data_IF_569262965129
#
_entry.id   IF_569262965129
#
_cell.length_a   1.000
_cell.length_b   1.000
_cell.length_c   1.000
_cell.angle_alpha   90.00
_cell.angle_beta   90.00
_cell.angle_gamma   90.00
#
_symmetry.space_group_name_H-M   'P 1'
#
loop_
_entity.id
_entity.type
_entity.pdbx_description
1 polymer ?
#
# COMPACT_ATOMS: atom_id res chain seq x y z
N UNK A 1 14.59 -1.73 27.86
CA UNK A 1 13.70 -2.32 27.50
C UNK A 1 13.02 -3.69 27.82
N UNK A 2 12.21 -3.87 28.10
CA UNK A 2 11.54 -5.56 28.94
C UNK A 2 11.83 -6.67 28.14
N UNK A 3 11.99 -7.74 28.33
CA UNK A 3 12.37 -9.10 27.66
C UNK A 3 10.94 -9.49 26.72
N UNK A 4 9.45 -9.19 27.72
CA UNK A 4 8.82 -9.09 26.92
C UNK A 4 8.33 -8.52 25.73
N UNK A 5 8.17 -7.21 26.19
CA UNK A 5 8.59 -6.14 24.74
C UNK A 5 9.26 -6.51 23.79
N UNK A 6 10.52 -6.82 23.91
CA UNK A 6 11.70 -7.60 22.78
C UNK A 6 10.87 -8.49 22.31
N UNK A 7 10.34 -9.88 22.50
CA UNK A 7 9.80 -10.91 22.38
C UNK A 7 8.69 -10.34 21.59
N UNK A 8 7.60 -9.75 22.03
CA UNK A 8 6.43 -9.55 21.62
C UNK A 8 6.86 -8.76 20.19
N UNK A 9 7.77 -7.61 19.51
CA UNK A 9 8.24 -7.56 18.54
C UNK A 9 9.04 -8.73 17.62
N UNK A 10 9.59 -9.47 18.13
CA UNK A 10 10.30 -10.51 17.26
C UNK A 10 8.90 -11.58 16.78
N UNK A 11 8.48 -11.84 17.68
CA UNK A 11 7.27 -12.47 17.38
C UNK A 11 6.12 -11.81 16.29
N UNK A 12 6.14 -10.58 16.01
CA UNK A 12 4.95 -9.89 15.25
C UNK A 12 6.05 -9.50 13.81
N UNK A 13 7.27 -9.21 14.16
CA UNK A 13 8.14 -9.09 13.02
C UNK A 13 9.52 -10.22 12.77
N UNK A 14 8.62 -11.14 11.89
CA UNK A 14 9.40 -12.06 11.73
C UNK A 14 10.79 -12.14 10.62
N UNK A 15 10.28 -11.37 9.09
CA UNK A 15 10.65 -11.65 8.65
C UNK A 15 11.59 -10.53 7.82
N UNK A 16 12.08 -9.71 8.91
CA UNK A 16 12.94 -8.46 8.11
C UNK A 16 13.81 -7.74 9.89
N UNK A 17 14.77 -7.40 9.19
CA UNK A 17 15.79 -6.84 10.41
C UNK A 17 15.28 -5.58 10.60
N UNK A 18 15.36 -4.94 9.44
CA UNK A 18 14.94 -3.39 9.04
C UNK A 18 13.67 -2.79 9.42
N UNK A 19 12.71 -3.55 9.48
CA UNK A 19 11.43 -3.63 9.70
C UNK A 19 11.09 -3.54 11.39
N UNK A 20 12.05 -4.56 11.93
CA UNK A 20 12.18 -4.18 13.63
C UNK A 20 13.13 -3.30 14.03
N UNK A 21 14.04 -3.01 13.51
CA UNK A 21 14.76 -1.77 13.62
C UNK A 21 13.61 -0.61 13.98
N UNK A 22 13.44 -0.48 12.86
CA UNK A 22 12.13 0.60 12.37
C UNK A 22 11.06 1.00 13.57
N UNK A 23 10.69 -0.19 13.92
CA UNK A 23 9.67 -0.19 14.94
C UNK A 23 9.93 0.15 15.90
N UNK A 24 11.34 -0.71 16.33
CA UNK A 24 11.94 -0.02 17.89
C UNK A 24 12.34 1.48 17.91
N UNK A 25 12.91 2.00 16.94
CA UNK A 25 12.94 3.33 16.89
C UNK A 25 11.98 4.04 16.80
N UNK A 26 10.63 3.96 16.34
CA UNK A 26 9.61 4.44 16.33
C UNK A 26 9.04 4.60 17.77
N UNK A 27 8.99 2.88 18.66
CA UNK A 27 8.72 3.29 19.69
C UNK A 27 9.81 4.11 21.00
N UNK A 28 10.83 4.00 20.94
CA UNK A 28 11.79 4.69 21.75
C UNK A 28 11.46 6.31 21.65
N UNK A 29 11.12 6.24 20.46
CA UNK A 29 10.47 7.85 19.88
C UNK A 29 9.00 8.18 20.59
N UNK A 30 8.69 7.42 20.42
CA UNK A 30 7.37 7.16 20.91
C UNK A 30 6.90 7.58 22.55
N UNK A 31 8.02 6.73 23.11
CA UNK A 31 8.10 6.66 24.74
C UNK A 31 8.87 7.79 25.02
N UNK A 32 9.79 8.38 24.16
CA UNK A 32 10.56 9.79 24.78
C UNK A 32 9.62 10.62 24.85
N UNK A 33 8.82 11.23 23.53
CA UNK A 33 7.92 12.13 23.67
C UNK A 33 7.01 11.81 24.68
N UNK A 34 6.07 11.07 24.88
CA UNK A 34 5.07 10.94 25.79
C UNK A 34 5.94 10.54 27.28
N UNK A 35 7.19 10.50 27.75
CA UNK A 35 7.68 10.56 29.44
C UNK A 35 7.28 8.68 29.55
N UNK A 36 6.95 8.07 28.71
CA UNK A 36 6.62 6.77 29.14
C UNK A 36 7.44 5.52 29.15
N UNK A 37 7.90 4.34 29.65
CA UNK A 37 8.74 3.61 29.46
C UNK A 37 7.58 2.45 28.11
N UNK A 38 8.88 1.52 27.74
CA UNK A 38 8.25 1.02 26.74
C UNK A 38 7.88 -0.44 27.21
N UNK A 39 6.18 -0.41 26.59
CA UNK A 39 5.19 -1.19 27.10
C UNK A 39 4.88 -2.13 26.29
N UNK A 40 4.39 -3.43 26.44
CA UNK A 40 3.68 -3.70 25.23
C UNK A 40 2.00 -3.31 24.48
N UNK A 41 1.43 -2.33 25.57
CA UNK A 41 0.34 -1.77 25.10
C UNK A 41 1.02 -0.69 24.22
N UNK A 42 2.12 -0.10 24.62
CA UNK A 42 2.64 1.18 23.44
C UNK A 42 2.86 0.49 22.09
N UNK A 43 3.78 -0.70 22.67
CA UNK A 43 4.18 -1.45 20.91
C UNK A 43 2.64 -1.69 20.43
N UNK A 44 1.87 -1.95 20.86
CA UNK A 44 0.74 -2.14 19.95
C UNK A 44 -0.05 -0.61 19.79
N UNK A 45 -0.10 -0.03 20.27
CA UNK A 45 -0.08 1.28 19.98
C UNK A 45 0.58 1.94 18.84
N UNK A 46 2.03 1.78 18.75
CA UNK A 46 2.85 1.88 17.63
C UNK A 46 2.63 1.43 16.24
N UNK A 47 2.90 -0.06 16.17
CA UNK A 47 2.35 -0.92 15.67
C UNK A 47 0.69 -0.58 14.85
N UNK A 48 0.04 -0.91 15.75
CA UNK A 48 -1.49 -0.54 15.62
C UNK A 48 -2.01 0.62 14.68
N UNK A 49 -1.00 1.75 15.57
CA UNK A 49 -2.08 3.17 14.72
C UNK A 49 -1.88 3.63 13.55
N UNK A 50 -2.60 4.28 13.13
CA UNK A 50 -3.26 5.48 12.33
C UNK A 50 -3.16 4.64 10.96
N UNK A 51 -2.56 3.62 10.59
CA UNK A 51 -2.23 3.25 9.16
C UNK A 51 -1.99 2.13 8.84
N UNK A 52 -2.50 1.41 9.95
CA UNK A 52 -2.00 -0.07 9.80
C UNK A 52 -3.11 -0.68 8.63
N UNK A 53 -1.91 -1.29 7.96
CA UNK A 53 -2.34 -2.05 6.75
C UNK A 53 -3.66 -3.32 6.83
N UNK A 54 -4.98 -3.25 6.50
CA UNK A 54 -6.24 -4.04 6.53
C UNK A 54 -5.17 -5.44 6.28
N UNK A 55 -5.45 -6.19 7.04
CA UNK A 55 -5.41 -7.50 6.96
C UNK A 55 -5.02 -8.45 5.84
N UNK A 56 -6.58 -7.83 5.05
CA UNK A 56 -6.82 -8.34 3.90
C UNK A 56 -6.72 -8.04 2.51
N UNK A 57 -5.71 -6.56 2.53
CA UNK A 57 -5.57 -5.85 1.31
C UNK A 57 -5.22 -6.87 0.56
N UNK A 58 -6.10 -6.94 -0.82
CA UNK A 58 -5.29 -7.84 -2.04
C UNK A 58 -5.53 -6.73 -3.09
N UNK A 59 -4.99 -7.34 -4.21
CA UNK A 59 -4.88 -7.07 -5.74
C UNK A 59 -6.22 -6.14 -6.07
N UNK A 60 -7.51 -7.39 -5.87
CA UNK A 60 -9.20 -7.39 -6.14
C UNK A 60 -9.53 -6.01 -5.47
N UNK A 61 -9.30 -5.71 -3.97
CA UNK A 61 -9.77 -4.85 -3.80
C UNK A 61 -9.06 -3.35 -4.15
N UNK A 62 -7.87 -3.18 -4.62
CA UNK A 62 -7.09 -1.93 -5.39
C UNK A 62 -8.12 -1.64 -6.31
N UNK A 63 -8.64 -2.91 -7.39
CA UNK A 63 -8.90 -2.85 -8.91
C UNK A 63 -10.55 -2.13 -8.40
N UNK A 64 -10.82 -3.01 -7.38
CA UNK A 64 -12.65 -2.49 -7.07
C UNK A 64 -12.86 -1.18 -6.78
N UNK A 65 -11.81 -0.58 -5.61
CA UNK A 65 -11.78 0.97 -5.13
C UNK A 65 -11.56 1.81 -6.34
N UNK A 66 -10.31 1.39 -7.66
CA UNK A 66 -10.10 2.18 -8.62
C UNK A 66 -11.28 2.65 -9.51
N UNK A 67 -11.78 1.41 -9.48
CA UNK A 67 -13.34 1.44 -10.40
C UNK A 67 -14.19 2.47 -10.16
N UNK A 68 -14.59 2.18 -8.39
CA UNK A 68 -15.25 3.01 -7.80
C UNK A 68 -14.89 4.62 -7.78
N UNK A 69 -13.81 4.69 -7.50
CA UNK A 69 -13.40 6.13 -7.55
C UNK A 69 -13.37 6.82 -9.09
N UNK A 70 -13.51 6.11 -9.93
CA UNK A 70 -13.57 6.71 -11.24
C UNK A 70 -14.63 6.51 -11.80
N UNK A 71 -15.70 5.74 -11.20
CA UNK A 71 -16.90 5.50 -11.62
C UNK A 71 -17.02 4.28 -12.76
N UNK A 72 -16.09 3.70 -13.23
CA UNK A 72 -15.93 2.84 -14.40
C UNK A 72 -16.16 1.30 -13.73
N UNK A 73 -17.02 0.33 -14.70
CA UNK A 73 -16.89 -0.78 -14.47
C UNK A 73 -15.64 -1.96 -14.02
N UNK A 74 -15.22 -3.27 -12.91
CA UNK A 74 -14.34 -3.22 -12.91
C UNK A 74 -13.79 -4.55 -14.39
N UNK A 75 -14.52 -5.11 -14.80
CA UNK A 75 -14.98 -5.28 -16.27
C UNK A 75 -13.48 -4.69 -17.10
N UNK A 76 -13.87 -3.68 -17.25
CA UNK A 76 -13.69 -2.42 -18.06
C UNK A 76 -11.77 -2.62 -17.59
N UNK A 77 -11.78 -2.86 -16.89
CA UNK A 77 -10.15 -2.23 -15.88
C UNK A 77 -9.45 -3.71 -16.40
N UNK A 78 -10.33 -4.99 -16.35
CA UNK A 78 -9.70 -6.41 -16.87
C UNK A 78 -9.65 -6.58 -18.03
N UNK A 79 -10.35 -6.00 -19.05
CA UNK A 79 -10.48 -5.45 -20.46
C UNK A 79 -9.21 -4.68 -21.23
N UNK A 80 -9.26 -5.22 -22.45
CA UNK A 80 -8.28 -4.71 -23.26
C UNK A 80 -9.06 -3.28 -24.05
N UNK A 81 -9.63 -2.49 -23.39
CA UNK A 81 -10.41 -1.59 -23.76
C UNK A 81 -8.96 -0.16 -23.83
N UNK A 82 -8.62 0.77 -24.39
CA UNK A 82 -7.88 1.55 -24.28
C UNK A 82 -8.26 2.99 -24.15
N UNK A 83 -10.22 2.78 -24.10
CA UNK A 83 -10.53 4.61 -23.50
C UNK A 83 -9.60 5.15 -22.37
N UNK A 84 -9.24 6.30 -22.42
CA UNK A 84 -8.57 7.36 -21.63
C UNK A 84 -9.07 6.79 -19.98
N UNK A 85 -10.36 7.04 -19.88
CA UNK A 85 -11.26 6.70 -18.73
C UNK A 85 -10.92 5.45 -18.17
N UNK A 86 -10.51 4.56 -18.70
CA UNK A 86 -10.24 2.99 -18.18
C UNK A 86 -8.95 3.18 -18.21
N UNK A 87 -7.99 3.44 -19.30
CA UNK A 87 -6.59 3.42 -19.22
C UNK A 87 -5.55 4.12 -17.75
N UNK A 88 -6.24 5.31 -17.70
CA UNK A 88 -5.92 5.91 -16.12
C UNK A 88 -5.95 5.29 -15.17
N UNK A 89 -7.31 5.09 -14.79
CA UNK A 89 -7.70 4.14 -13.52
C UNK A 89 -7.21 3.22 -13.46
N UNK A 90 -6.67 1.87 -14.76
CA UNK A 90 -6.05 0.72 -14.91
C UNK A 90 -4.33 1.01 -14.18
N UNK A 91 -4.11 2.10 -14.73
CA UNK A 91 -2.70 2.18 -14.18
C UNK A 91 -2.15 2.85 -12.77
N UNK A 92 -3.73 3.56 -12.54
CA UNK A 92 -2.81 3.68 -10.98
C UNK A 92 -3.57 2.62 -10.49
N UNK A 93 -4.07 1.37 -10.51
CA UNK A 93 -4.14 0.39 -10.14
C UNK A 93 -3.00 -0.43 -9.92
N UNK A 94 -2.24 -0.49 -11.11
CA UNK A 94 -1.32 -1.10 -11.28
C UNK A 94 -0.09 -0.55 -10.59
N UNK A 95 -0.35 0.91 -10.26
CA UNK A 95 1.14 1.48 -9.54
C UNK A 95 0.79 1.56 -7.64
N UNK A 96 -0.98 0.94 -7.68
CA UNK A 96 -0.69 0.98 -6.37
C UNK A 96 -0.61 -0.65 -5.68
N UNK A 97 -0.73 -1.48 -6.46
CA UNK A 97 -0.44 -3.11 -6.28
C UNK A 97 1.20 -2.89 -5.88
N UNK A 98 1.35 -1.85 -6.93
CA UNK A 98 3.04 -2.17 -6.26
C UNK A 98 3.84 -1.65 -5.28
N UNK A 99 3.09 -0.12 -4.91
CA UNK A 99 3.61 0.30 -3.98
C UNK A 99 2.64 -0.04 -2.57
N UNK A 100 2.12 -0.22 -2.45
CA UNK A 100 0.85 -0.66 -1.24
C UNK A 100 1.31 -2.45 -0.70
N UNK A 101 0.98 -3.55 -1.99
CA UNK A 101 1.55 -4.63 -1.81
C UNK A 101 3.24 -5.23 -2.45
N UNK A 102 3.35 -4.53 -3.40
CA UNK A 102 5.07 -4.63 -3.47
C UNK A 102 4.91 -6.11 -4.24
N UNK A 103 3.95 -6.32 -5.09
CA UNK A 103 3.67 -7.36 -5.97
C UNK A 103 4.74 -7.47 -6.86
N UNK A 104 5.13 -7.97 -7.47
CA UNK A 104 6.05 -7.84 -9.11
C UNK A 104 5.12 -7.61 -9.74
N UNK A 105 5.72 -7.34 -11.56
CA UNK A 105 5.44 -6.77 -12.60
C UNK A 105 4.57 -7.72 -13.51
N UNK A 106 4.90 -8.79 -13.35
CA UNK A 106 3.95 -9.93 -13.63
C UNK A 106 2.84 -10.39 -13.16
N UNK A 107 3.29 -10.48 -11.70
CA UNK A 107 1.98 -10.72 -10.52
C UNK A 107 0.91 -9.72 -11.25
N UNK A 108 1.21 -8.33 -11.22
CA UNK A 108 0.74 -7.18 -11.83
C UNK A 108 -0.28 -7.25 -12.67
N UNK A 109 0.57 -7.53 -13.79
CA UNK A 109 0.43 -7.86 -15.08
C UNK A 109 -1.01 -9.06 -15.01
N UNK A 110 -0.88 -10.01 -14.27
CA UNK A 110 -1.72 -11.95 -14.53
C UNK A 110 -3.35 -11.07 -13.44
N UNK A 111 -2.53 -9.83 -12.77
CA UNK A 111 -3.97 -9.60 -11.70
C UNK A 111 -5.06 -8.86 -12.41
N UNK A 112 -4.27 -8.17 -13.88
CA UNK A 112 -5.37 -7.32 -14.71
C UNK A 112 -5.37 -8.42 -15.80
N UNK A 113 -5.21 -9.10 -16.06
CA UNK A 113 -5.76 -10.19 -16.95
C UNK A 113 -5.00 -9.92 -18.35
N UNK A 114 -3.45 -9.28 -18.01
CA UNK A 114 -2.50 -9.33 -19.15
C UNK A 114 -1.44 -10.71 -19.34
N UNK A 115 -0.49 -10.26 -20.36
CA UNK A 115 -0.02 -11.73 -20.46
C UNK A 115 1.56 -11.10 -20.59
N UNK A 116 1.55 -9.26 -20.64
CA UNK A 116 2.85 -9.21 -21.19
C UNK A 116 3.30 -7.83 -19.54
N UNK A 117 4.01 -8.27 -18.54
CA UNK A 117 4.59 -7.34 -17.80
C UNK A 117 5.21 -5.90 -18.06
N UNK A 118 5.55 -5.81 -19.35
CA UNK A 118 6.25 -4.85 -19.61
C UNK A 118 5.19 -3.47 -19.45
N UNK A 119 3.80 -3.60 -20.17
CA UNK A 119 2.44 -2.84 -19.68
C UNK A 119 2.53 -2.47 -18.38
N UNK A 120 2.73 -3.13 -17.24
CA UNK A 120 2.87 -3.01 -15.72
C UNK A 120 4.06 -2.46 -15.31
N UNK A 121 5.40 -2.12 -16.63
CA UNK A 121 6.52 -1.40 -15.68
C UNK A 121 6.01 -0.01 -15.96
N UNK A 122 5.51 -0.13 -17.42
CA UNK A 122 5.73 1.05 -18.30
C UNK A 122 4.09 2.20 -17.17
N UNK A 123 3.58 1.47 -17.32
CA UNK A 123 2.19 1.92 -16.32
C UNK A 123 2.32 2.51 -14.71
N UNK A 124 3.12 1.89 -13.91
CA UNK A 124 4.01 2.22 -12.54
C UNK A 124 4.95 3.51 -13.33
N UNK A 125 5.40 3.48 -14.09
CA UNK A 125 6.50 4.06 -14.35
C UNK A 125 6.10 5.58 -14.53
N UNK A 126 5.10 5.70 -15.51
CA UNK A 126 4.24 6.49 -15.69
C UNK A 126 3.83 7.37 -14.47
N UNK A 127 2.93 6.60 -13.94
CA UNK A 127 2.53 7.34 -12.63
C UNK A 127 3.06 7.88 -11.90
N UNK A 128 4.40 6.73 -11.35
CA UNK A 128 5.20 7.71 -10.73
C UNK A 128 5.72 8.93 -10.79
N UNK A 129 6.17 8.99 -12.19
CA UNK A 129 6.46 10.33 -12.69
C UNK A 129 5.45 11.19 -12.81
N UNK A 130 4.25 11.17 -13.88
CA UNK A 130 3.36 12.12 -13.08
C UNK A 130 2.82 12.22 -11.72
N UNK A 131 2.53 11.78 -11.25
CA UNK A 131 2.36 11.69 -9.87
C UNK A 131 2.86 12.63 -9.18
N UNK A 132 4.30 13.33 -9.22
CA UNK A 132 5.21 13.91 -8.91
C UNK A 132 5.17 15.75 -9.53
N UNK A 133 4.25 15.60 -10.64
CA UNK A 133 4.08 16.83 -11.25
C UNK A 133 2.75 17.33 -11.37
N UNK A 134 1.88 15.97 -11.44
CA UNK A 134 0.21 16.48 -11.41
C UNK A 134 -0.37 16.31 -9.91
N UNK A 135 -0.83 17.45 -9.15
CA UNK A 135 -1.80 17.40 -8.02
C UNK A 135 -3.04 16.79 -7.50
N UNK A 136 -3.18 17.24 -9.01
CA UNK A 136 -5.01 16.17 -9.32
C UNK A 136 -4.39 14.85 -8.92
N UNK A 137 -3.45 14.33 -9.67
CA UNK A 137 -3.41 12.82 -9.59
C UNK A 137 -2.96 12.08 -8.44
N UNK A 138 -2.41 12.96 -7.45
CA UNK A 138 -1.94 12.66 -6.17
C UNK A 138 -2.58 12.98 -5.30
N UNK A 139 -3.88 13.37 -5.43
CA UNK A 139 -5.51 13.78 -4.75
C UNK A 139 -5.90 12.56 -4.96
N UNK A 140 -6.17 11.92 -6.15
CA UNK A 140 -7.06 10.77 -6.46
C UNK A 140 -6.30 9.57 -5.79
N UNK A 141 -4.68 9.23 -5.50
CA UNK A 141 -4.34 8.29 -5.54
C UNK A 141 -4.46 7.93 -3.72
N UNK A 142 -4.13 9.36 -2.87
CA UNK A 142 -4.50 9.74 -1.71
C UNK A 142 -5.67 9.36 -1.39
N UNK A 143 -6.93 9.48 -1.91
CA UNK A 143 -8.17 9.44 -1.81
C UNK A 143 -8.49 8.16 -1.89
N UNK A 144 -8.31 7.49 -2.83
CA UNK A 144 -8.13 5.64 -2.73
C UNK A 144 -7.88 4.73 -1.84
N UNK A 145 -6.39 5.96 -1.49
CA UNK A 145 -5.81 5.11 -0.14
C UNK A 145 -6.36 5.06 1.35
N UNK A 146 -6.83 5.84 1.41
CA UNK A 146 -7.70 6.59 2.36
C UNK A 146 -8.87 5.79 2.51
N UNK A 147 -9.12 4.92 1.30
CA UNK A 147 -10.58 4.33 1.50
C UNK A 147 -9.99 2.92 1.20
N UNK A 148 -9.20 2.60 1.13
CA UNK A 148 -8.25 1.27 1.10
C UNK A 148 -8.37 0.97 2.57
N UNK A 149 -7.60 1.82 3.59
CA UNK A 149 -7.38 1.95 4.69
C UNK A 149 -7.85 2.30 5.80
N UNK A 150 -9.28 2.29 5.23
CA UNK A 150 -10.74 3.05 6.38
C UNK A 150 -11.67 1.56 7.03
#
# INVERSE_FOLDING_TARGET
>A
MSTEVADYLATRIQTNIRELEGALNQLLAYCEMHGMEPTIDAVKFVLGSGKARPKHLSAKQIIERCARHFQVPVEDLLSPKRDKDIVVPRQIAMYMMRSELHLSFPKIAKELGRKDHTTAIHSVQKITDESSLDADLRNAINQIKEKLYA
#
